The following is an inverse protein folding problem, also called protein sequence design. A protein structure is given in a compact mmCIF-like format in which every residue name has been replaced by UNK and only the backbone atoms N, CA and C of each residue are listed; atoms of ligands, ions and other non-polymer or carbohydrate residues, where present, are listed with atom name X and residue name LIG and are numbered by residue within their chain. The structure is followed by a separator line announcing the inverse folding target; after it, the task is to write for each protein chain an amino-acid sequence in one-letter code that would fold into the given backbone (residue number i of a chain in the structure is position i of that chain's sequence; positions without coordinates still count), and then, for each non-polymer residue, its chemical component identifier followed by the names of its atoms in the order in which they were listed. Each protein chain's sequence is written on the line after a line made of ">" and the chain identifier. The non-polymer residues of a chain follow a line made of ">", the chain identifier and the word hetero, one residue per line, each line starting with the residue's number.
data_IF_490834458909
#
_entry.id   IF_490834458909
#
_cell.length_a   1.000
_cell.length_b   1.000
_cell.length_c   1.000
_cell.angle_alpha   90.00
_cell.angle_beta   90.00
_cell.angle_gamma   90.00
#
_symmetry.space_group_name_H-M   'P 1'
#
loop_
_entity.id
_entity.type
_entity.pdbx_description
1 polymer ?
#
# COMPACT_ATOMS: atom_id res chain seq x y z
N UNK A 1 -3.11 14.11 -16.40
CA UNK A 1 -2.97 12.80 -16.74
C UNK A 1 -3.18 12.32 -15.23
N UNK A 2 -3.86 10.94 -15.55
CA UNK A 2 -4.59 10.14 -13.86
C UNK A 2 -3.36 8.95 -14.19
N UNK A 3 -3.42 8.43 -12.95
CA UNK A 3 -2.54 7.24 -13.13
C UNK A 3 -3.10 5.80 -12.00
N UNK A 4 -3.39 5.05 -11.62
CA UNK A 4 -4.31 4.01 -11.15
C UNK A 4 -3.23 2.42 -11.50
N UNK A 5 -3.56 2.07 -10.04
CA UNK A 5 -2.85 0.64 -10.37
C UNK A 5 -3.61 -0.30 -9.74
N UNK A 6 -4.73 -0.47 -10.43
CA UNK A 6 -5.68 -1.56 -10.63
C UNK A 6 -5.37 -2.71 -10.27
N UNK A 7 -5.69 -3.67 -9.17
CA UNK A 7 -5.84 -5.09 -9.08
C UNK A 7 -7.25 -6.72 -9.47
N UNK A 8 -7.98 -5.67 -9.57
CA UNK A 8 -9.50 -6.27 -8.95
C UNK A 8 -10.33 -5.92 -10.21
N UNK A 9 -11.17 -6.80 -10.62
CA UNK A 9 -11.94 -6.32 -11.54
C UNK A 9 -13.24 -5.50 -11.08
N UNK A 10 -13.46 -4.92 -10.70
CA UNK A 10 -14.03 -3.99 -10.34
C UNK A 10 -13.12 -2.40 -10.03
N UNK A 11 -11.95 -3.04 -9.68
CA UNK A 11 -11.03 -1.17 -10.05
C UNK A 11 -11.07 -1.17 -11.41
N UNK A 12 -10.37 -2.37 -12.18
CA UNK A 12 -10.58 -2.29 -13.70
C UNK A 12 -11.59 -1.79 -14.14
N UNK A 13 -13.14 -2.16 -14.18
CA UNK A 13 -14.19 -1.48 -14.31
C UNK A 13 -14.60 0.24 -13.78
N UNK A 14 -14.20 0.42 -12.90
CA UNK A 14 -13.97 2.09 -12.75
C UNK A 14 -13.14 2.37 -12.94
N UNK A 15 -11.72 2.01 -13.19
CA UNK A 15 -10.77 2.83 -14.64
C UNK A 15 -11.63 3.37 -15.69
N UNK A 16 -11.96 2.27 -16.58
CA UNK A 16 -12.42 2.47 -17.58
C UNK A 16 -14.04 3.11 -17.50
N UNK A 17 -15.00 3.00 -16.59
CA UNK A 17 -16.01 3.77 -16.86
C UNK A 17 -15.38 5.32 -16.40
N UNK A 18 -14.59 5.81 -15.91
CA UNK A 18 -13.65 6.62 -15.15
C UNK A 18 -13.42 7.42 -16.77
N UNK A 19 -12.29 6.58 -17.31
CA UNK A 19 -11.68 7.02 -18.68
C UNK A 19 -12.40 7.30 -19.65
N UNK A 20 -13.81 6.75 -20.21
CA UNK A 20 -14.81 7.04 -21.26
C UNK A 20 -16.05 8.01 -20.86
N UNK A 21 -15.70 8.47 -19.56
CA UNK A 21 -16.58 9.84 -19.39
C UNK A 21 -16.18 11.05 -19.31
N UNK A 22 -14.36 10.95 -19.44
CA UNK A 22 -13.50 12.36 -19.17
C UNK A 22 -12.70 12.39 -20.41
N UNK A 23 -12.33 13.45 -20.90
CA UNK A 23 -11.20 13.55 -21.94
C UNK A 23 -9.97 14.30 -21.20
N UNK A 24 -9.48 13.49 -20.45
CA UNK A 24 -8.07 13.78 -19.51
C UNK A 24 -7.54 11.85 -19.96
N UNK A 25 -6.04 11.74 -20.50
CA UNK A 25 -5.29 10.61 -20.80
C UNK A 25 -5.42 10.01 -18.90
N UNK A 26 -5.68 8.50 -19.23
CA UNK A 26 -5.42 7.37 -18.08
C UNK A 26 -4.46 7.08 -18.20
N UNK A 27 -3.78 6.65 -17.33
CA UNK A 27 -1.96 5.77 -17.57
C UNK A 27 -2.39 4.91 -16.05
N UNK A 28 -2.36 3.19 -16.63
CA UNK A 28 -2.55 2.60 -15.56
C UNK A 28 -1.27 1.42 -15.84
N UNK A 29 -1.23 1.51 -14.72
CA UNK A 29 0.29 0.68 -14.20
C UNK A 29 -0.45 -0.97 -13.42
N UNK A 30 -0.20 -1.94 -14.14
CA UNK A 30 -0.27 -3.38 -13.87
C UNK A 30 0.63 -4.58 -14.09
N UNK A 31 0.58 -4.78 -12.94
CA UNK A 31 1.19 -5.83 -12.31
C UNK A 31 1.17 -7.30 -12.85
N UNK A 32 1.77 -8.31 -13.08
CA UNK A 32 1.45 -9.46 -14.03
C UNK A 32 0.60 -10.26 -12.94
N UNK A 33 0.67 -10.33 -11.55
CA UNK A 33 -0.25 -10.83 -10.49
C UNK A 33 -1.64 -10.40 -10.02
N UNK A 34 -1.81 -9.50 -10.72
CA UNK A 34 -2.83 -9.07 -10.73
C UNK A 34 -3.77 -10.07 -12.06
N UNK A 35 -3.30 -10.44 -12.94
CA UNK A 35 -4.27 -11.54 -14.16
C UNK A 35 -5.02 -12.70 -13.70
N UNK A 36 -4.02 -13.31 -12.63
CA UNK A 36 -5.63 -14.67 -12.23
C UNK A 36 -6.25 -13.74 -10.93
N UNK A 37 -6.33 -12.70 -10.70
CA UNK A 37 -7.56 -12.34 -9.96
C UNK A 37 -8.73 -12.16 -10.49
N UNK A 38 -9.88 -13.04 -9.73
CA UNK A 38 -11.10 -12.88 -10.16
C UNK A 38 -12.17 -12.45 -8.79
N UNK A 39 -11.14 -11.91 -8.25
CA UNK A 39 -12.10 -11.62 -6.79
C UNK A 39 -12.03 -10.00 -6.26
N UNK A 40 -12.28 -9.51 -5.26
CA UNK A 40 -12.40 -8.09 -4.47
C UNK A 40 -11.70 -7.99 -3.24
N UNK A 41 -10.89 -7.54 -3.47
CA UNK A 41 -9.58 -6.99 -2.08
C UNK A 41 -10.69 -6.07 -1.48
N UNK A 42 -11.16 -6.50 -0.14
CA UNK A 42 -11.99 -5.95 0.72
C UNK A 42 -10.43 -4.86 1.93
N UNK A 43 -11.34 -4.32 2.26
CA UNK A 43 -10.65 -3.66 3.50
C UNK A 43 -10.76 -3.99 4.59
N UNK A 44 -9.62 -4.16 5.49
CA UNK A 44 -9.42 -4.79 6.39
C UNK A 44 -9.21 -3.78 8.03
N UNK A 45 -10.32 -3.52 8.16
CA UNK A 45 -10.44 -2.34 9.63
C UNK A 45 -10.99 -3.28 11.07
N UNK A 46 -10.08 -2.41 11.94
CA UNK A 46 -9.97 -3.33 13.20
C UNK A 46 -10.68 -2.12 14.21
N UNK A 47 -11.25 -2.69 15.03
CA UNK A 47 -12.01 -1.55 15.76
C UNK A 47 -10.38 -1.46 17.18
N UNK A 48 -9.30 -1.69 17.11
CA UNK A 48 -8.09 -1.73 18.25
C UNK A 48 -6.84 -2.12 17.25
N UNK A 49 -6.56 -1.54 16.13
CA UNK A 49 -5.45 -1.76 15.26
C UNK A 49 -4.47 -0.63 15.79
N UNK A 50 -3.19 -1.37 15.90
CA UNK A 50 -1.78 -1.04 15.96
C UNK A 50 -1.34 0.03 15.15
N UNK A 51 -1.57 -0.19 13.47
CA UNK A 51 -0.97 0.63 12.55
C UNK A 51 -2.08 0.01 11.59
N UNK A 52 -1.53 1.44 10.60
CA UNK A 52 -2.29 1.64 9.41
C UNK A 52 -1.76 0.94 7.86
N UNK A 53 -1.75 -0.01 7.31
CA UNK A 53 -0.97 -0.19 6.31
C UNK A 53 -1.91 -0.05 5.00
N UNK A 54 -0.99 0.89 4.48
CA UNK A 54 -1.99 1.33 3.00
C UNK A 54 -0.85 0.27 1.75
N UNK A 55 -1.55 -0.57 0.67
CA UNK A 55 -1.07 -1.37 -0.37
C UNK A 55 -0.91 -0.95 -1.57
N UNK A 56 -0.42 -0.69 -2.06
CA UNK A 56 -0.56 -0.24 -3.26
C UNK A 56 -0.05 -1.47 -4.63
N UNK A 57 -0.83 -1.96 -5.27
CA UNK A 57 -0.41 -3.06 -6.60
C UNK A 57 0.17 -4.41 -6.15
N UNK A 58 1.15 -5.06 -6.40
CA UNK A 58 1.07 -6.42 -6.23
C UNK A 58 1.78 -6.26 -4.47
N UNK A 59 2.16 -5.08 -4.07
CA UNK A 59 2.29 -5.41 -2.70
C UNK A 59 1.20 -5.61 -1.95
N UNK A 60 -0.30 -5.18 -2.59
CA UNK A 60 -1.49 -5.65 -1.55
C UNK A 60 -1.76 -6.96 -1.51
N UNK A 61 -1.24 -7.89 -1.87
CA UNK A 61 -0.74 -9.61 -2.04
C UNK A 61 -0.45 -9.89 -0.79
N UNK A 62 0.85 -9.11 -1.24
CA UNK A 62 2.16 -9.59 0.41
C UNK A 62 1.90 -9.22 1.60
N UNK A 63 0.83 -7.86 1.73
CA UNK A 63 0.13 -6.94 2.96
C UNK A 63 -0.83 -8.02 3.80
N UNK A 64 -1.80 -8.46 2.80
CA UNK A 64 -2.95 -9.56 3.21
C UNK A 64 -2.01 -10.60 3.92
N UNK A 65 -1.10 -11.27 3.51
CA UNK A 65 -0.25 -12.10 4.31
C UNK A 65 0.34 -12.11 5.01
N UNK A 66 1.11 -10.66 5.40
CA UNK A 66 1.34 -9.92 6.37
C UNK A 66 0.71 -9.57 7.48
N UNK A 67 -0.32 -9.41 7.41
CA UNK A 67 -1.19 -8.86 8.24
C UNK A 67 -1.79 -10.20 8.58
N UNK A 68 -1.89 -11.59 8.52
CA UNK A 68 -2.40 -12.43 8.71
C UNK A 68 -1.36 -13.05 9.71
N UNK A 69 -0.09 -13.05 9.42
CA UNK A 69 0.96 -13.48 10.17
C UNK A 69 1.13 -12.90 11.69
N UNK A 70 1.09 -11.24 11.00
CA UNK A 70 0.81 -10.23 12.72
C UNK A 70 -0.10 -10.27 13.62
N UNK A 71 -1.14 -10.88 13.03
CA UNK A 71 -2.60 -11.00 13.83
C UNK A 71 -1.95 -12.11 14.47
N UNK A 72 -2.12 -13.35 13.85
CA UNK A 72 -1.11 -14.69 14.84
C UNK A 72 -0.59 -14.44 15.72
N UNK A 73 0.58 -13.15 15.88
CA UNK A 73 1.59 -12.89 16.73
C UNK A 73 1.01 -11.34 17.78
N UNK A 74 -0.73 -11.74 17.69
CA UNK A 74 -1.21 -10.41 18.58
C UNK A 74 -1.41 -8.87 17.79
N UNK A 75 -0.61 -8.62 16.63
CA UNK A 75 -0.51 -7.49 16.10
C UNK A 75 -1.58 -7.44 14.87
N UNK A 76 -2.60 -6.14 15.48
CA UNK A 76 -3.69 -6.06 14.69
C UNK A 76 -3.20 -4.85 14.13
N UNK A 77 -3.60 -5.26 12.28
CA UNK A 77 -3.40 -4.01 11.58
C UNK A 77 -4.55 -3.70 10.45
N UNK A 78 -5.14 -2.21 10.34
CA UNK A 78 -5.80 -1.80 9.56
C UNK A 78 -4.87 -2.23 8.08
N UNK A 79 -5.91 -2.54 7.32
CA UNK A 79 -5.56 -2.78 5.81
C UNK A 79 -6.53 -2.01 4.81
N UNK A 80 -5.57 -1.18 4.17
CA UNK A 80 -6.33 -0.58 3.21
C UNK A 80 -5.85 -0.71 1.63
N UNK A 81 -6.37 -0.75 0.97
CA UNK A 81 -6.15 -0.64 -0.76
C UNK A 81 -6.19 0.39 -1.60
N UNK A 82 -4.83 0.64 -1.98
CA UNK A 82 -4.92 1.78 -3.04
C UNK A 82 -4.83 1.73 -4.45
N UNK A 83 -5.87 2.11 -5.55
CA UNK A 83 -5.68 1.64 -6.58
C UNK A 83 -5.67 3.30 -7.75
N UNK A 84 -6.47 3.81 -7.03
CA UNK A 84 -6.11 5.68 -7.37
C UNK A 84 -4.75 5.65 -6.51
N UNK A 85 -3.64 6.66 -7.94
CA UNK A 85 -2.48 7.06 -7.45
C UNK A 85 -2.54 9.03 -7.59
N UNK A 86 -3.27 8.75 -9.11
CA UNK A 86 -2.78 10.54 -9.30
C UNK A 86 -4.39 10.79 -9.57
N UNK A 87 -5.33 11.54 -9.32
CA UNK A 87 -5.21 12.24 -8.23
C UNK A 87 -4.76 11.32 -6.67
N UNK A 88 -4.08 11.30 -5.96
CA UNK A 88 -4.16 10.51 -4.71
C UNK A 88 -5.76 10.75 -3.89
N UNK A 89 -6.28 9.76 -3.47
CA UNK A 89 -7.96 10.01 -2.95
C UNK A 89 -7.43 9.50 -1.61
N UNK A 90 -7.57 10.42 -0.67
CA UNK A 90 -7.36 10.39 0.89
C UNK A 90 -8.54 10.46 1.10
N UNK A 91 -9.47 9.18 1.68
CA UNK A 91 -10.80 9.34 1.90
C UNK A 91 -10.56 9.34 3.60
N UNK A 92 -11.98 9.56 3.89
CA UNK A 92 -12.17 9.43 5.66
C UNK A 92 -11.47 8.28 6.54
N UNK A 93 -11.91 7.55 5.53
CA UNK A 93 -11.20 5.74 6.01
C UNK A 93 -9.88 5.78 6.39
N UNK A 94 -9.42 6.45 5.24
CA UNK A 94 -7.60 6.11 5.59
C UNK A 94 -7.05 7.60 6.57
N UNK A 95 -8.15 8.68 7.22
CA UNK A 95 -7.48 9.42 7.68
C UNK A 95 -8.09 9.28 9.47
N UNK A 96 -9.19 8.87 9.59
CA UNK A 96 -9.57 7.86 10.46
C UNK A 96 -8.83 6.97 11.21
N UNK A 97 -8.60 6.14 10.40
CA UNK A 97 -7.42 4.59 10.39
C UNK A 97 -5.92 5.51 10.85
N UNK A 98 -5.86 5.96 10.37
CA UNK A 98 -4.39 6.74 10.81
C UNK A 98 -4.72 7.05 12.17
N UNK A 99 -5.28 8.20 11.97
CA UNK A 99 -5.46 8.82 13.90
C UNK A 99 -6.06 7.79 15.14
N UNK A 100 -6.27 6.78 14.42
CA UNK A 100 -6.77 5.70 15.41
C UNK A 100 -5.48 4.51 15.62
N UNK A 101 -4.40 4.72 15.00
CA UNK A 101 -3.52 4.18 14.90
C UNK A 101 -2.62 4.40 15.04
N UNK A 102 -2.43 5.87 14.94
CA UNK A 102 -0.95 6.77 15.44
C UNK A 102 0.12 5.97 14.57
N UNK A 103 0.06 5.39 13.76
CA UNK A 103 1.15 4.72 12.50
C UNK A 103 1.10 4.40 11.55
N UNK A 104 1.23 5.11 10.25
CA UNK A 104 1.00 4.40 9.41
C UNK A 104 2.45 4.01 8.52
N UNK A 105 2.19 2.95 7.54
CA UNK A 105 3.01 2.74 6.35
C UNK A 105 2.77 2.12 5.34
N UNK A 106 2.87 3.05 4.08
CA UNK A 106 2.75 2.43 2.67
C UNK A 106 3.66 1.74 2.23
N UNK A 107 3.14 0.42 1.38
CA UNK A 107 3.56 -0.58 1.03
C UNK A 107 3.58 -0.52 -0.40
N UNK A 108 4.70 -0.57 -1.49
CA UNK A 108 4.25 -0.67 -2.47
C UNK A 108 5.24 -1.54 -3.49
N UNK A 109 4.67 -2.04 -4.74
CA UNK A 109 5.70 -2.96 -5.37
C UNK A 109 6.55 -1.95 -6.40
N UNK A 110 6.71 -0.80 -6.20
CA UNK A 110 7.62 0.08 -7.00
C UNK A 110 8.49 0.33 -6.17
N UNK A 111 10.25 0.93 -6.59
CA UNK A 111 10.79 1.88 -5.85
C UNK A 111 10.34 2.39 -4.84
N UNK A 112 10.83 2.47 -3.84
CA UNK A 112 11.11 3.34 -2.26
C UNK A 112 11.15 4.94 -2.84
N UNK A 113 11.99 5.26 -3.36
CA UNK A 113 12.40 6.36 -3.95
C UNK A 113 11.85 6.70 -5.14
N UNK A 114 11.43 7.92 -5.73
CA UNK A 114 10.77 8.53 -6.88
C UNK A 114 9.72 7.27 -7.13
N UNK A 115 9.16 6.34 -6.54
CA UNK A 115 7.77 5.88 -6.72
C UNK A 115 6.77 6.58 -5.75
N UNK A 116 5.41 6.05 -5.94
CA UNK A 116 3.89 7.14 -5.26
C UNK A 116 4.52 6.84 -3.29
N UNK A 117 4.61 5.34 -3.27
CA UNK A 117 4.79 5.38 -1.60
C UNK A 117 5.24 6.29 -0.86
N UNK A 118 6.52 7.29 -1.04
CA UNK A 118 7.40 8.16 -0.53
C UNK A 118 5.90 9.51 -0.73
N UNK A 119 5.63 10.26 -1.87
CA UNK A 119 4.59 11.16 -1.52
C UNK A 119 3.37 11.18 -1.08
N UNK A 120 2.56 9.60 -1.08
CA UNK A 120 1.60 9.35 -0.78
C UNK A 120 1.38 9.44 0.82
N UNK A 121 3.16 8.64 1.70
CA UNK A 121 3.23 8.60 3.07
C UNK A 121 3.71 10.63 4.13
N UNK A 122 4.24 11.13 2.74
CA UNK A 122 4.05 12.70 3.31
C UNK A 122 2.80 13.72 3.21
N UNK A 123 1.97 13.36 1.96
CA UNK A 123 0.47 13.60 2.26
C UNK A 123 -0.09 13.27 3.68
N UNK A 124 -0.04 12.28 3.92
CA UNK A 124 -0.81 11.23 4.57
C UNK A 124 -0.59 12.22 6.23
N UNK A 125 1.37 12.00 6.13
CA UNK A 125 2.03 12.58 7.56
C UNK A 125 1.40 14.26 7.78
N UNK A 126 0.94 15.00 6.67
CA UNK A 126 0.59 16.63 6.69
C UNK A 126 -0.69 16.72 6.87
N UNK A 127 -1.73 15.56 6.50
CA UNK A 127 -3.19 15.83 6.71
C UNK A 127 -3.64 15.18 7.84
N UNK A 128 -2.57 14.03 8.89
CA UNK A 128 -2.88 13.60 9.76
C UNK A 128 -2.05 13.78 10.96
N UNK A 129 -1.40 14.81 11.22
CA UNK A 129 -0.05 14.97 11.97
C UNK A 129 0.57 13.15 12.51
N UNK A 130 0.31 12.23 11.72
CA UNK A 130 0.63 11.10 12.02
C UNK A 130 1.68 10.74 11.51
N UNK A 131 3.02 9.91 12.11
CA UNK A 131 3.84 9.36 11.71
C UNK A 131 3.55 8.31 10.48
N UNK A 132 4.15 8.45 9.44
CA UNK A 132 3.70 7.57 7.95
C UNK A 132 4.93 7.38 7.10
N UNK A 133 5.28 6.36 7.24
CA UNK A 133 6.47 5.04 6.84
C UNK A 133 6.68 4.33 5.07
N UNK A 134 7.34 4.60 4.55
CA UNK A 134 7.03 4.03 2.98
C UNK A 134 7.81 2.73 2.91
N UNK A 135 7.69 1.43 2.08
CA UNK A 135 8.09 0.51 2.19
C UNK A 135 8.13 -0.01 0.48
N UNK A 136 9.21 -0.04 -0.11
CA UNK A 136 9.17 -0.14 -1.32
C UNK A 136 10.24 -0.64 -2.43
N UNK A 137 10.66 -1.21 -3.24
CA UNK A 137 11.93 -1.62 -3.90
C UNK A 137 13.02 -0.69 -3.41
N UNK A 138 14.20 -1.07 -3.43
CA UNK A 138 15.71 -1.18 -2.56
C UNK A 138 15.92 0.07 -4.10
N UNK A 139 16.87 1.01 -3.45
CA UNK A 139 17.32 1.90 -4.37
C UNK A 139 18.79 1.19 -5.00
N UNK A 140 18.35 0.92 -5.87
CA UNK A 140 19.14 -0.13 -6.66
C UNK A 140 18.48 -0.88 -7.73
N UNK A 141 19.56 -0.99 -9.06
CA UNK A 141 19.22 -1.68 -9.94
C UNK A 141 19.33 -3.10 -9.55
N UNK A 142 17.87 -3.98 -10.45
CA UNK A 142 17.83 -5.43 -10.27
C UNK A 142 18.44 -5.89 -11.10
N UNK A 143 19.40 -7.18 -10.94
CA UNK A 143 20.22 -7.66 -11.55
C UNK A 143 19.57 -8.93 -12.44
N UNK A 144 19.90 -10.00 -13.15
CA UNK A 144 20.14 -11.12 -13.88
C UNK A 144 19.83 -12.38 -13.00
N UNK A 145 20.56 -12.51 -12.37
CA UNK A 145 21.16 -13.21 -11.22
C UNK A 145 20.06 -13.19 -9.86
N UNK A 146 19.10 -14.58 -9.78
CA UNK A 146 17.57 -14.23 -8.65
C UNK A 146 18.29 -13.47 -7.46
N UNK A 147 19.65 -13.75 -6.87
CA UNK A 147 20.08 -12.60 -5.57
C UNK A 147 20.18 -11.61 -5.62
N UNK A 148 20.44 -11.31 -7.30
CA UNK A 148 20.33 -9.40 -7.55
C UNK A 148 18.98 -9.57 -7.55
N UNK A 149 17.72 -9.88 -7.54
CA UNK A 149 16.49 -9.57 -7.70
C UNK A 149 16.45 -8.63 -6.88
N UNK A 150 15.20 -7.47 -7.57
CA UNK A 150 14.39 -6.57 -6.60
C UNK A 150 12.80 -7.03 -6.16
N UNK A 151 12.70 -7.72 -6.05
CA UNK A 151 11.22 -8.07 -5.59
C UNK A 151 10.42 -7.28 -4.76
N UNK A 152 9.35 -7.03 -5.23
CA UNK A 152 8.12 -6.36 -4.25
C UNK A 152 8.22 -6.93 -2.93
N UNK A 153 8.51 -5.56 -2.40
CA UNK A 153 8.61 -6.55 -0.79
C UNK A 153 7.84 -7.58 -0.19
N UNK A 154 8.78 -8.50 0.16
CA UNK A 154 8.40 -10.10 0.69
C UNK A 154 7.42 -9.48 1.97
N UNK A 155 6.34 -11.17 2.47
CA UNK A 155 5.91 -10.74 3.34
C UNK A 155 6.82 -10.51 4.81
N UNK A 156 7.44 -11.26 4.87
CA UNK A 156 8.89 -10.97 6.13
C UNK A 156 9.68 -9.79 6.24
N UNK A 157 9.61 -8.73 4.98
CA UNK A 157 10.33 -7.63 5.32
C UNK A 157 8.87 -6.74 5.85
N UNK A 158 7.69 -6.80 5.15
CA UNK A 158 6.72 -6.21 5.58
C UNK A 158 6.42 -6.54 7.19
N UNK A 159 6.62 -7.79 7.71
CA UNK A 159 6.45 -8.00 8.90
C UNK A 159 7.46 -7.43 9.90
N UNK A 160 8.48 -7.64 9.24
CA UNK A 160 9.53 -7.26 10.14
C UNK A 160 9.82 -5.55 10.34
N UNK A 161 9.38 -4.95 9.37
CA UNK A 161 9.19 -3.15 9.23
C UNK A 161 7.80 -3.40 10.25
N UNK A 162 6.82 -3.81 10.28
CA UNK A 162 6.42 -3.54 11.35
C UNK A 162 6.27 -3.53 12.66
N UNK A 163 7.24 -4.16 13.13
CA UNK A 163 7.49 -4.68 14.39
C UNK A 163 8.71 -3.54 14.59
N UNK A 164 9.49 -3.30 13.60
CA UNK A 164 10.33 -2.11 14.31
C UNK A 164 9.57 -0.99 14.29
N UNK A 165 8.72 -0.56 13.71
CA UNK A 165 8.12 0.76 13.76
C UNK A 165 7.43 0.81 15.13
N UNK A 166 6.11 -0.68 15.63
CA UNK A 166 5.66 -0.54 16.96
C UNK A 166 6.41 -0.65 18.10
N UNK A 167 7.84 -0.84 17.91
CA UNK A 167 8.52 -1.04 19.10
C UNK A 167 9.14 0.66 19.26
N UNK A 168 9.48 1.17 18.31
CA UNK A 168 10.23 2.68 17.79
C UNK A 168 8.77 3.83 18.57
N UNK A 169 7.61 3.50 18.03
CA UNK A 169 6.20 3.95 18.56
C UNK A 169 6.06 3.80 19.76
N UNK A 170 6.18 2.36 20.61
CA UNK A 170 5.87 2.46 22.36
C UNK A 170 7.54 3.15 23.15
N UNK A 171 8.61 2.79 22.60
CA UNK A 171 9.38 3.96 22.91
C UNK A 171 9.57 5.41 23.07
N UNK A 172 8.78 6.32 22.57
CA UNK A 172 8.20 7.52 22.66
C UNK A 172 7.35 8.05 23.76
#
# INVERSE_FOLDING_TARGET
>A
MLFRSPMTPQEWRAAWEWFMSHDDPLYVSEHRRSFPIDYEMTRVLNRRADITILAISAGRLNALEAVKLLNAEGITCDLIHVAWLKPFRMDDVILNSLNKTGLGLVVDSDFEIAGPSRSIAYELMLASSVPVHALGLEDRTAGFAPHLDNPTPPVEKIVKQVRTLLVKKSAK
#
